data_IF_944235393921
#
_entry.id   IF_944235393921
#
_cell.length_a   1.000
_cell.length_b   1.000
_cell.length_c   1.000
_cell.angle_alpha   90.00
_cell.angle_beta   90.00
_cell.angle_gamma   90.00
#
_symmetry.space_group_name_H-M   'P 1'
#
loop_
_entity.id
_entity.type
_entity.pdbx_description
1 polymer ?
#
# COMPACT_ATOMS: atom_id res chain seq x y z
N UNK A 1 32.98 7.74 -7.71
CA UNK A 1 32.38 9.00 -6.65
C UNK A 1 32.59 10.06 -8.25
N UNK A 2 31.57 9.67 -8.45
CA UNK A 2 30.78 11.02 -9.58
C UNK A 2 30.36 12.31 -8.37
N UNK A 3 30.65 13.34 -8.45
CA UNK A 3 30.80 14.41 -7.80
C UNK A 3 29.09 15.14 -9.04
N UNK A 4 28.10 14.70 -8.67
CA UNK A 4 27.06 14.83 -8.94
C UNK A 4 26.37 16.17 -7.87
N UNK A 5 26.24 16.89 -8.88
CA UNK A 5 25.28 18.71 -8.52
C UNK A 5 24.07 17.64 -7.44
N UNK A 6 23.90 18.41 -6.55
CA UNK A 6 22.02 17.71 -5.75
C UNK A 6 21.25 18.29 -6.76
N UNK A 7 20.98 19.55 -7.74
CA UNK A 7 20.28 19.33 -8.42
C UNK A 7 19.96 18.43 -9.17
N UNK A 8 20.96 17.62 -10.10
CA UNK A 8 21.43 16.72 -11.27
C UNK A 8 21.26 15.85 -10.75
N UNK A 9 21.49 15.28 -9.21
CA UNK A 9 21.03 13.89 -8.57
C UNK A 9 18.81 13.97 -8.80
N UNK A 10 18.71 15.14 -8.02
CA UNK A 10 17.14 15.31 -8.20
C UNK A 10 16.49 14.69 -9.49
N UNK A 11 17.10 15.78 -10.43
CA UNK A 11 16.60 15.52 -11.63
C UNK A 11 16.57 14.40 -12.03
N UNK A 12 17.54 13.24 -11.85
CA UNK A 12 18.09 12.19 -12.78
C UNK A 12 16.79 10.68 -11.79
N UNK A 13 16.49 11.15 -10.75
CA UNK A 13 15.70 10.37 -9.78
C UNK A 13 14.46 10.71 -10.58
N UNK A 14 13.74 11.80 -10.43
CA UNK A 14 12.68 12.14 -10.68
C UNK A 14 12.48 11.37 -12.26
N UNK A 15 13.04 12.21 -13.14
CA UNK A 15 13.28 11.17 -14.44
C UNK A 15 12.82 9.43 -14.58
N UNK A 16 14.01 9.50 -14.18
CA UNK A 16 14.21 7.68 -13.83
C UNK A 16 12.78 6.85 -13.51
N UNK A 17 12.31 7.43 -12.05
CA UNK A 17 10.88 7.21 -11.69
C UNK A 17 9.75 7.34 -13.09
N UNK A 18 9.66 8.50 -13.12
CA UNK A 18 8.50 8.59 -14.60
C UNK A 18 8.67 8.07 -16.15
N UNK A 19 10.22 7.55 -16.31
CA UNK A 19 10.41 6.79 -17.50
C UNK A 19 10.15 4.83 -16.55
N UNK A 20 10.79 4.22 -15.40
CA UNK A 20 10.42 3.41 -14.55
C UNK A 20 8.64 3.23 -14.72
N UNK A 21 7.57 3.95 -13.99
CA UNK A 21 6.21 3.95 -14.50
C UNK A 21 5.72 3.99 -15.56
N UNK A 22 6.39 4.79 -16.47
CA UNK A 22 5.64 4.97 -18.05
C UNK A 22 5.88 3.16 -18.35
N UNK A 23 6.73 2.93 -18.65
CA UNK A 23 6.79 1.13 -18.53
C UNK A 23 6.22 -0.14 -18.26
N UNK A 24 4.58 0.69 -17.29
CA UNK A 24 4.04 0.21 -16.25
C UNK A 24 4.70 -1.12 -14.86
N UNK A 25 5.98 -1.29 -14.71
CA UNK A 25 6.54 -1.63 -14.11
C UNK A 25 5.83 -1.49 -12.89
N UNK A 26 5.55 -2.38 -11.32
CA UNK A 26 5.00 -2.00 -10.12
C UNK A 26 5.73 -1.14 -9.35
N UNK A 27 5.00 -0.31 -8.79
CA UNK A 27 5.69 1.18 -8.14
C UNK A 27 7.20 0.75 -7.18
N UNK A 28 6.85 -0.17 -6.48
CA UNK A 28 7.95 -0.77 -5.88
C UNK A 28 9.28 -0.67 -6.74
N UNK A 29 9.13 -1.66 -7.69
CA UNK A 29 10.40 -2.18 -8.42
C UNK A 29 11.22 -0.82 -8.72
N UNK A 30 10.24 0.12 -9.74
CA UNK A 30 10.72 1.32 -10.11
C UNK A 30 11.16 2.38 -8.76
N UNK A 31 10.44 2.18 -7.92
CA UNK A 31 11.55 3.44 -6.76
C UNK A 31 12.52 2.55 -5.65
N UNK A 32 12.53 1.09 -6.19
CA UNK A 32 13.78 0.40 -5.50
C UNK A 32 14.81 0.41 -6.31
N UNK A 33 14.95 0.56 -7.35
CA UNK A 33 15.58 0.53 -8.68
C UNK A 33 15.81 1.62 -8.89
N UNK A 34 15.87 2.73 -8.87
CA UNK A 34 16.12 4.09 -8.97
C UNK A 34 17.04 4.42 -7.77
N UNK A 35 16.44 3.69 -7.08
CA UNK A 35 16.70 4.03 -5.61
C UNK A 35 18.26 3.75 -5.66
N UNK A 36 18.56 2.12 -6.11
CA UNK A 36 19.28 1.57 -5.92
C UNK A 36 20.29 1.94 -7.34
N UNK A 37 20.36 2.38 -8.42
CA UNK A 37 21.12 2.76 -9.25
C UNK A 37 21.66 4.36 -8.78
N UNK A 38 20.89 5.12 -8.16
CA UNK A 38 21.57 6.37 -7.70
C UNK A 38 22.15 6.33 -6.53
N UNK A 39 22.35 5.11 -5.57
CA UNK A 39 22.73 5.16 -4.17
C UNK A 39 24.53 4.33 -4.79
N UNK A 40 23.99 3.99 -5.94
CA UNK A 40 26.12 3.26 -6.60
C UNK A 40 26.66 4.03 -7.52
N UNK A 41 25.83 5.54 -7.98
CA UNK A 41 26.53 5.80 -8.60
C UNK A 41 26.84 6.92 -7.61
N UNK A 42 26.54 7.47 -6.68
CA UNK A 42 26.73 8.61 -5.11
C UNK A 42 28.09 7.99 -4.47
N UNK A 43 27.59 6.75 -4.17
CA UNK A 43 28.39 6.01 -2.46
C UNK A 43 28.74 5.20 -3.01
N UNK A 44 28.62 4.55 -4.43
CA UNK A 44 29.85 3.27 -5.18
C UNK A 44 29.36 1.93 -4.53
N UNK A 45 29.89 1.32 -4.07
CA UNK A 45 29.75 -0.32 -4.05
C UNK A 45 29.02 -0.33 -2.87
N UNK A 46 29.29 0.82 -1.66
CA UNK A 46 28.52 0.93 -0.29
C UNK A 46 27.40 1.41 -0.66
N UNK A 47 26.86 2.06 -1.24
CA UNK A 47 25.22 2.22 -1.63
C UNK A 47 24.48 0.49 -1.52
N UNK A 48 25.13 -0.11 -1.89
CA UNK A 48 24.25 -1.34 -1.88
C UNK A 48 24.08 -1.84 -0.46
N UNK A 49 24.87 -1.04 0.82
CA UNK A 49 24.75 -1.75 1.66
C UNK A 49 23.56 -0.59 2.63
N UNK A 50 23.66 0.24 2.32
CA UNK A 50 22.46 1.22 2.43
C UNK A 50 20.93 0.45 2.04
N UNK A 51 20.82 0.07 1.02
CA UNK A 51 19.37 -0.29 0.02
C UNK A 51 18.73 -1.78 1.16
N UNK A 52 20.33 -2.56 1.58
CA UNK A 52 20.40 -3.52 2.33
C UNK A 52 19.32 -3.39 3.74
N UNK A 53 19.99 -2.53 4.17
CA UNK A 53 19.90 -2.29 5.77
C UNK A 53 18.29 -1.36 5.77
N UNK A 54 17.94 -0.68 5.03
CA UNK A 54 16.81 0.15 4.66
C UNK A 54 15.30 -0.80 4.52
N UNK A 55 15.74 -1.83 3.59
CA UNK A 55 15.01 -2.94 3.18
C UNK A 55 14.88 -3.99 4.45
N UNK A 56 15.58 -3.77 5.31
CA UNK A 56 15.35 -5.32 6.54
C UNK A 56 14.73 -4.20 7.53
N UNK A 57 15.02 -2.80 7.68
CA UNK A 57 14.49 -2.49 8.68
C UNK A 57 12.80 -2.01 8.29
N UNK A 58 12.97 -2.07 7.00
CA UNK A 58 11.20 -2.14 6.49
C UNK A 58 10.39 -3.22 6.86
N UNK A 59 11.22 -4.27 6.54
CA UNK A 59 10.28 -5.83 6.73
C UNK A 59 10.15 -5.95 8.14
N UNK A 60 10.68 -5.61 9.04
CA UNK A 60 11.26 -5.74 10.32
C UNK A 60 10.44 -4.98 11.23
N UNK A 61 9.63 -3.98 10.58
CA UNK A 61 9.06 -2.54 11.19
C UNK A 61 7.48 -3.35 11.25
N UNK A 62 6.83 -3.39 12.66
CA UNK A 62 5.84 -3.57 13.67
C UNK A 62 4.78 -3.29 12.54
N UNK A 63 4.88 -2.86 11.88
CA UNK A 63 3.50 -1.90 11.03
C UNK A 63 3.31 -3.72 9.92
N UNK A 64 4.28 -3.59 9.53
CA UNK A 64 4.35 -4.46 8.44
C UNK A 64 3.07 -5.92 9.17
N UNK A 65 3.22 -6.63 10.56
CA UNK A 65 2.33 -7.10 11.31
C UNK A 65 1.02 -6.92 11.09
N UNK A 66 0.72 -5.51 10.94
CA UNK A 66 -0.98 -5.60 10.87
C UNK A 66 -1.18 -5.71 9.43
N UNK A 67 -0.60 -6.10 8.29
CA UNK A 67 -0.86 -6.63 6.84
C UNK A 67 -1.50 -8.32 7.30
N UNK A 68 -0.80 -8.92 7.82
CA UNK A 68 -1.61 -10.26 7.80
C UNK A 68 -2.57 -10.36 8.52
N UNK A 69 -2.41 -9.31 10.16
CA UNK A 69 -3.51 -9.56 11.05
C UNK A 69 -4.68 -8.94 10.52
N UNK A 70 -4.99 -7.67 9.47
CA UNK A 70 -5.85 -6.93 8.98
C UNK A 70 -6.60 -8.76 7.49
N UNK A 71 -5.95 -9.50 6.90
CA UNK A 71 -6.15 -10.44 6.59
C UNK A 71 -6.62 -10.93 7.10
N UNK A 72 -6.08 -11.72 8.09
CA UNK A 72 -6.56 -12.79 9.21
C UNK A 72 -8.39 -12.37 9.76
N UNK A 73 -8.18 -10.78 10.18
CA UNK A 73 -9.64 -10.76 10.62
C UNK A 73 -10.69 -10.31 9.36
N UNK A 74 -10.43 -10.23 8.06
CA UNK A 74 -11.27 -10.25 6.93
C UNK A 74 -11.59 -11.78 7.06
N UNK A 75 -10.65 -12.30 7.07
CA UNK A 75 -10.92 -14.22 6.90
C UNK A 75 -12.10 -14.62 7.69
N UNK A 76 -12.07 -13.77 9.25
CA UNK A 76 -12.53 -14.37 10.12
C UNK A 76 -14.04 -13.72 9.72
N UNK A 77 -13.99 -12.56 9.45
CA UNK A 77 -14.97 -11.82 9.16
C UNK A 77 -15.95 -12.75 8.48
N UNK A 78 -15.66 -12.82 6.55
CA UNK A 78 -16.17 -13.49 6.03
C UNK A 78 -16.40 -15.31 6.07
N UNK A 79 -16.17 -15.97 7.16
CA UNK A 79 -16.15 -17.09 7.25
C UNK A 79 -17.34 -17.75 8.56
N UNK A 80 -17.44 -16.26 9.57
CA UNK A 80 -18.20 -16.12 10.40
C UNK A 80 -19.49 -16.15 9.90
N UNK A 81 -19.84 -15.74 8.90
CA UNK A 81 -21.19 -15.54 8.63
C UNK A 81 -21.98 -14.25 9.09
N UNK A 82 -21.35 -13.09 9.38
CA UNK A 82 -21.08 -12.04 10.13
C UNK A 82 -21.52 -10.69 9.46
N UNK A 83 -21.19 -11.00 7.96
CA UNK A 83 -21.38 -10.25 7.23
C UNK A 83 -22.73 -10.35 6.78
N UNK A 84 -23.26 -11.28 6.69
CA UNK A 84 -24.52 -11.43 6.15
C UNK A 84 -26.07 -10.84 6.77
N UNK A 85 -25.46 -11.51 8.49
CA UNK A 85 -26.31 -10.67 9.54
C UNK A 85 -26.26 -9.29 9.68
N UNK A 86 -24.82 -8.92 9.16
CA UNK A 86 -24.78 -7.31 9.08
C UNK A 86 -25.35 -6.70 8.35
N UNK A 87 -25.53 -7.31 7.01
CA UNK A 87 -26.63 -6.82 5.84
C UNK A 87 -27.98 -6.54 6.50
N UNK A 88 -28.82 -8.10 6.65
CA UNK A 88 -29.95 -7.72 7.73
C UNK A 88 -30.10 -6.99 8.52
N UNK A 89 -28.97 -6.71 9.52
CA UNK A 89 -29.38 -5.66 10.29
C UNK A 89 -29.49 -4.20 9.83
N UNK A 90 -28.53 -3.95 8.52
CA UNK A 90 -28.98 -2.67 7.95
C UNK A 90 -30.16 -2.81 6.81
N UNK A 91 -30.55 -4.02 6.58
CA UNK A 91 -31.68 -3.92 5.94
C UNK A 91 -32.83 -2.80 6.79
N UNK A 92 -32.85 -3.78 7.73
CA UNK A 92 -33.49 -3.57 9.29
C UNK A 92 -33.72 -1.89 9.13
N UNK A 93 -32.51 -1.23 9.69
CA UNK A 93 -32.07 -0.15 9.72
C UNK A 93 -33.04 1.04 8.46
N UNK A 94 -32.21 0.48 7.24
CA UNK A 94 -32.27 1.16 5.87
C UNK A 94 -33.55 1.24 5.07
N UNK A 95 -34.39 0.13 5.29
CA UNK A 95 -34.84 -0.55 4.28
C UNK A 95 -36.18 0.03 4.13
N UNK A 96 -36.78 0.87 5.03
CA UNK A 96 -38.05 1.85 5.17
C UNK A 96 -37.73 3.18 4.23
N UNK A 97 -36.61 3.27 4.05
CA UNK A 97 -35.84 4.01 3.07
C UNK A 97 -35.64 4.16 1.76
N UNK A 98 -36.60 5.37 1.17
CA UNK A 98 -36.94 4.91 -0.57
C UNK A 98 -35.13 5.02 -0.90
N UNK A 99 -34.62 4.09 -1.60
CA UNK A 99 -33.37 4.07 -1.84
C UNK A 99 -32.15 2.78 -0.35
N UNK A 100 -33.06 2.58 0.64
CA UNK A 100 -32.69 2.24 1.73
C UNK A 100 -31.62 0.98 1.46
N UNK A 101 -31.53 0.29 0.31
CA UNK A 101 -30.55 -0.99 -0.42
C UNK A 101 -29.74 -0.37 -0.08
N UNK A 102 -29.38 0.46 -1.40
CA UNK A 102 -28.11 1.48 -1.70
C UNK A 102 -27.27 2.30 -0.86
N UNK A 103 -28.35 2.79 0.02
CA UNK A 103 -27.88 3.22 1.50
C UNK A 103 -27.36 2.28 2.20
N UNK A 104 -27.29 1.32 2.93
CA UNK A 104 -27.19 -0.07 3.14
C UNK A 104 -25.70 -0.93 2.89
N UNK A 105 -25.73 -0.81 1.84
CA UNK A 105 -24.85 -1.26 0.71
C UNK A 105 -23.41 0.00 1.04
N UNK A 106 -23.81 1.18 0.74
CA UNK A 106 -22.47 1.77 0.91
C UNK A 106 -22.42 1.84 2.10
N UNK A 107 -23.05 1.93 3.60
CA UNK A 107 -22.61 1.87 4.79
C UNK A 107 -21.69 0.76 5.27
N UNK A 108 -22.20 -0.54 4.29
CA UNK A 108 -22.02 -1.97 4.55
C UNK A 108 -20.14 -2.10 3.86
N UNK A 109 -20.35 -1.23 2.95
CA UNK A 109 -18.89 -0.71 2.14
C UNK A 109 -17.67 -0.26 2.87
N UNK A 110 -18.38 0.35 3.53
CA UNK A 110 -17.69 1.51 4.24
C UNK A 110 -16.91 1.33 5.91
N UNK A 111 -18.09 -0.26 6.03
CA UNK A 111 -17.21 -0.84 7.47
C UNK A 111 -16.46 -1.64 7.00
N UNK A 112 -16.76 -2.37 5.95
CA UNK A 112 -15.51 -3.28 5.46
C UNK A 112 -14.39 -2.91 5.10
N UNK A 113 -14.11 -1.94 4.69
CA UNK A 113 -13.14 -0.98 4.28
C UNK A 113 -12.54 -0.69 5.19
N UNK A 114 -12.97 -0.13 6.04
CA UNK A 114 -12.28 0.62 7.66
C UNK A 114 -11.37 -1.20 7.99
N UNK A 115 -12.63 -2.32 7.94
CA UNK A 115 -11.76 -3.37 8.75
C UNK A 115 -10.68 -3.93 7.98
N UNK A 116 -10.71 -3.80 6.23
CA UNK A 116 -9.64 -4.68 5.27
C UNK A 116 -8.46 -3.87 5.26
N UNK A 117 -8.04 -2.47 5.59
CA UNK A 117 -7.20 -1.97 5.62
C UNK A 117 -6.78 -1.48 4.54
N UNK A 118 -6.98 -1.48 2.98
CA UNK A 118 -6.22 -1.65 2.06
C UNK A 118 -5.99 -0.39 1.84
N UNK A 119 -5.61 0.82 2.34
CA UNK A 119 -5.27 1.71 2.20
C UNK A 119 -3.66 1.96 2.77
N UNK A 120 -3.37 1.31 3.05
CA UNK A 120 -1.75 1.58 3.41
C UNK A 120 -0.81 0.64 2.49
N UNK A 121 -0.86 -0.03 1.41
CA UNK A 121 0.16 -0.79 0.59
C UNK A 121 -0.50 -0.31 -1.31
N UNK A 122 -0.87 0.80 -1.29
CA UNK A 122 -0.63 1.27 -3.09
C UNK A 122 -0.39 2.41 -3.04
#
# INVERSE_FOLDING_TARGET
MINLSPELSAILMIIGMMVGLYFGQPVAFVMGGVATIMSILGWGPAGLYLFMNRSFDTITNNIMIAIPLFILMASFLEKSGMADELFEAMMHVFGSLNGGIALAVVVLSVIFAATTGIMGAT
#
